data_IF_264148038074
#
_entry.id   IF_264148038074
#
_cell.length_a   1.000
_cell.length_b   1.000
_cell.length_c   1.000
_cell.angle_alpha   90.00
_cell.angle_beta   90.00
_cell.angle_gamma   90.00
#
_symmetry.space_group_name_H-M   'P 1'
#
loop_
_entity.id
_entity.type
_entity.pdbx_description
1 polymer ?
#
# COMPACT_ATOMS: atom_id res chain seq x y z
N UNK A 1 9.53 17.14 2.28
CA UNK A 1 7.53 17.23 2.92
C UNK A 1 8.56 15.35 3.68
N UNK A 2 8.50 14.51 5.06
CA UNK A 2 8.69 13.58 5.12
C UNK A 2 7.32 13.01 5.23
N UNK A 3 7.46 12.24 4.29
CA UNK A 3 6.16 10.95 4.00
C UNK A 3 6.59 9.68 4.64
N UNK A 4 5.30 9.43 5.47
CA UNK A 4 4.89 8.85 6.31
C UNK A 4 4.28 7.69 6.00
N UNK A 5 2.92 8.18 5.18
CA UNK A 5 2.20 6.63 4.60
C UNK A 5 2.51 7.03 2.97
N UNK A 6 2.46 5.95 2.44
CA UNK A 6 2.78 5.41 0.50
C UNK A 6 1.73 4.33 0.74
N UNK A 7 0.79 4.47 -0.21
CA UNK A 7 -0.13 3.97 -0.77
C UNK A 7 0.62 2.57 -2.08
N UNK A 8 0.22 1.36 -1.85
CA UNK A 8 0.50 0.33 -2.82
C UNK A 8 -0.46 0.13 -4.06
N UNK A 9 -0.14 -0.26 -5.20
CA UNK A 9 -0.65 -0.47 -6.14
C UNK A 9 -2.19 -1.25 -5.90
N UNK A 10 -3.44 -0.95 -6.74
CA UNK A 10 -4.08 -1.91 -6.96
C UNK A 10 -3.83 -3.18 -7.51
N UNK A 11 -4.46 -4.33 -7.06
CA UNK A 11 -4.03 -5.72 -7.14
C UNK A 11 -5.35 -6.75 -7.63
N UNK A 12 -4.93 -7.83 -8.19
CA UNK A 12 -5.75 -8.31 -9.07
C UNK A 12 -5.07 -9.77 -9.04
N UNK A 13 -5.46 -10.69 -8.83
CA UNK A 13 -5.32 -12.51 -9.10
C UNK A 13 -6.12 -12.46 -10.74
N UNK A 14 -5.64 -13.18 -11.75
CA UNK A 14 -6.38 -13.72 -12.49
C UNK A 14 -6.19 -14.85 -12.65
N UNK A 15 -6.76 -16.12 -12.83
CA UNK A 15 -6.22 -17.29 -12.65
C UNK A 15 -7.41 -17.73 -14.64
N UNK A 16 -6.39 -18.26 -15.27
CA UNK A 16 -6.98 -19.08 -16.50
C UNK A 16 -6.82 -20.22 -16.82
N UNK A 17 -7.68 -20.92 -17.26
CA UNK A 17 -7.60 -22.87 -17.01
C UNK A 17 -8.26 -22.55 -18.89
N UNK A 18 -8.39 -21.79 -19.54
CA UNK A 18 -8.56 -21.77 -20.94
C UNK A 18 -8.51 -20.75 -21.59
N UNK A 19 -8.74 -20.46 -23.11
CA UNK A 19 -8.49 -19.14 -23.80
C UNK A 19 -7.46 -18.02 -23.14
N UNK A 20 -5.89 -18.97 -22.53
CA UNK A 20 -4.76 -18.20 -22.28
C UNK A 20 -4.50 -17.56 -23.02
N UNK A 21 -4.32 -17.82 -24.43
CA UNK A 21 -3.67 -16.71 -25.25
C UNK A 21 -4.51 -15.83 -25.63
N UNK A 22 -5.83 -15.86 -25.73
CA UNK A 22 -6.94 -14.45 -26.17
C UNK A 22 -6.69 -13.64 -24.73
N UNK A 23 -6.11 -14.42 -23.16
CA UNK A 23 -6.08 -13.36 -22.35
C UNK A 23 -4.92 -12.61 -22.12
N UNK A 24 -4.27 -13.21 -22.55
CA UNK A 24 -2.61 -12.64 -22.59
C UNK A 24 -2.61 -11.76 -23.41
N UNK A 25 -3.21 -11.94 -24.93
CA UNK A 25 -3.40 -11.08 -25.69
C UNK A 25 -4.07 -9.45 -25.12
N UNK A 26 -5.26 -9.68 -24.26
CA UNK A 26 -6.19 -8.55 -23.55
C UNK A 26 -5.24 -7.95 -22.33
N UNK A 27 -4.08 -8.82 -21.92
CA UNK A 27 -3.48 -8.34 -20.73
C UNK A 27 -2.22 -7.07 -21.13
N UNK A 28 -1.40 -7.75 -22.32
CA UNK A 28 -0.84 -7.47 -23.16
C UNK A 28 -1.22 -5.91 -23.74
N UNK A 29 -2.14 -5.89 -24.51
CA UNK A 29 -3.13 -4.35 -24.98
C UNK A 29 -3.33 -3.43 -23.58
N UNK A 30 -3.83 -4.04 -22.53
CA UNK A 30 -4.15 -2.90 -21.29
C UNK A 30 -2.75 -2.35 -20.59
N UNK A 31 -1.50 -3.47 -20.58
CA UNK A 31 -0.45 -3.36 -19.36
C UNK A 31 0.64 -3.84 -20.24
N UNK A 32 1.62 -3.72 -19.47
CA UNK A 32 3.14 -4.07 -19.72
C UNK A 32 3.21 -5.77 -18.85
N UNK A 33 4.07 -6.95 -19.49
CA UNK A 33 4.21 -7.54 -18.65
C UNK A 33 5.86 -7.49 -17.78
N UNK A 34 6.47 -7.96 -16.59
CA UNK A 34 7.68 -7.74 -15.85
C UNK A 34 7.80 -8.77 -15.42
N UNK A 35 9.51 -9.00 -15.60
CA UNK A 35 10.31 -9.84 -14.86
C UNK A 35 10.47 -9.80 -13.57
N UNK A 36 9.26 -9.22 -12.82
CA UNK A 36 9.23 -9.20 -11.59
C UNK A 36 8.14 -9.80 -10.72
N UNK A 37 8.64 -10.78 -9.55
CA UNK A 37 7.59 -11.57 -9.09
C UNK A 37 7.07 -10.44 -8.09
N UNK A 38 5.34 -11.10 -7.58
CA UNK A 38 4.31 -10.80 -7.11
C UNK A 38 4.53 -9.45 -5.80
N UNK A 39 5.26 -9.60 -5.08
CA UNK A 39 6.23 -9.91 -3.84
C UNK A 39 7.08 -8.20 -4.37
N UNK A 40 7.57 -8.72 -4.93
CA UNK A 40 8.34 -7.44 -5.43
C UNK A 40 8.09 -6.31 -6.12
N UNK A 41 6.75 -6.65 -7.20
CA UNK A 41 6.20 -5.66 -8.09
C UNK A 41 5.20 -4.66 -7.51
N UNK A 42 4.71 -5.49 -5.98
CA UNK A 42 4.18 -4.46 -4.51
C UNK A 42 5.15 -3.42 -4.29
N UNK A 43 6.42 -3.59 -3.65
CA UNK A 43 7.27 -3.05 -2.59
C UNK A 43 7.47 -1.97 -3.85
N UNK A 44 7.69 -1.97 -5.41
CA UNK A 44 7.95 -1.28 -6.30
C UNK A 44 6.90 -0.38 -6.67
N UNK A 45 6.20 -0.72 -7.25
CA UNK A 45 5.10 -0.05 -7.45
C UNK A 45 4.06 0.82 -6.59
N UNK A 46 3.52 1.96 -6.80
CA UNK A 46 2.76 2.54 -6.16
C UNK A 46 1.35 2.96 -6.81
N UNK A 47 0.77 4.01 -5.85
CA UNK A 47 -0.42 4.36 -5.84
C UNK A 47 -1.44 4.40 -8.01
N UNK A 48 0.12 4.58 -8.46
CA UNK A 48 -0.39 5.50 -10.01
C UNK A 48 -0.26 3.75 -10.22
N UNK A 49 -0.39 2.67 -10.48
CA UNK A 49 -0.25 1.86 -11.03
C UNK A 49 -0.96 0.42 -10.41
N UNK A 50 -1.37 -0.64 -11.35
CA UNK A 50 -2.41 -1.60 -11.23
C UNK A 50 -1.41 -2.28 -11.81
N UNK A 51 -2.21 -3.44 -10.71
CA UNK A 51 -0.59 -4.91 -10.65
C UNK A 51 -1.99 -6.33 -11.23
N UNK A 52 -1.63 -6.72 -12.14
CA UNK A 52 -2.36 -8.55 -12.55
C UNK A 52 -1.54 -9.57 -12.53
N UNK A 53 -1.61 -10.24 -11.66
CA UNK A 53 -1.01 -11.21 -11.34
C UNK A 53 -1.89 -12.76 -11.82
N UNK A 54 -1.09 -12.97 -13.13
CA UNK A 54 -1.57 -14.03 -14.44
C UNK A 54 -1.11 -14.96 -13.90
N UNK A 55 -2.03 -16.00 -13.69
CA UNK A 55 -1.97 -17.74 -13.31
C UNK A 55 -2.68 -18.28 -14.17
N UNK A 56 -1.56 -19.21 -15.29
CA UNK A 56 -2.35 -19.99 -15.97
C UNK A 56 -1.69 -21.60 -16.16
N UNK A 57 -2.57 -22.26 -16.25
CA UNK A 57 -2.14 -23.81 -16.63
C UNK A 57 -1.97 -23.90 -17.82
N UNK A 58 -0.63 -24.84 -18.15
CA UNK A 58 0.21 -25.18 -19.10
C UNK A 58 -0.34 -26.48 -19.40
N UNK A 59 -1.19 -26.53 -20.46
CA UNK A 59 -1.34 -28.11 -20.70
C UNK A 59 -2.22 -28.98 -19.66
N UNK A 60 -3.31 -29.46 -20.06
CA UNK A 60 -4.15 -30.46 -19.25
C UNK A 60 -3.43 -31.55 -18.57
N UNK A 61 -1.93 -31.71 -19.05
CA UNK A 61 -1.18 -33.36 -18.74
C UNK A 61 -0.37 -32.72 -17.75
N UNK A 62 -0.01 -31.89 -17.72
CA UNK A 62 1.25 -30.94 -16.80
C UNK A 62 0.48 -30.06 -16.03
N UNK A 63 0.29 -30.03 -15.08
CA UNK A 63 -0.25 -29.62 -13.85
C UNK A 63 0.62 -28.40 -13.47
N UNK A 64 1.50 -27.73 -14.62
CA UNK A 64 2.47 -27.03 -13.79
C UNK A 64 1.57 -25.38 -14.33
N UNK A 65 1.37 -24.26 -13.12
CA UNK A 65 0.95 -22.93 -13.43
C UNK A 65 2.28 -22.48 -13.79
N UNK A 66 1.65 -21.25 -14.92
CA UNK A 66 2.68 -20.57 -14.73
C UNK A 66 1.95 -19.11 -14.62
N UNK A 67 3.19 -18.26 -14.05
CA UNK A 67 2.91 -16.79 -13.49
C UNK A 67 3.56 -16.05 -13.67
N UNK A 68 2.56 -14.99 -14.14
CA UNK A 68 3.10 -13.95 -14.86
C UNK A 68 2.74 -13.14 -14.26
N UNK A 69 3.53 -11.45 -14.20
CA UNK A 69 3.04 -9.93 -13.70
C UNK A 69 2.58 -9.06 -14.69
N UNK A 70 1.49 -8.32 -14.91
CA UNK A 70 1.53 -7.86 -15.76
C UNK A 70 1.04 -6.05 -14.98
N UNK A 71 1.69 -4.93 -15.56
CA UNK A 71 1.41 -3.88 -14.83
C UNK A 71 0.88 -2.48 -15.84
N UNK A 72 0.02 -1.73 -15.06
CA UNK A 72 -0.60 -0.72 -16.03
C UNK A 72 -0.96 0.38 -15.25
N UNK A 73 -1.08 1.65 -15.96
CA UNK A 73 -1.70 2.86 -15.57
C UNK A 73 -3.21 2.80 -15.47
N UNK A 74 -3.17 2.13 -16.77
CA UNK A 74 -5.05 1.76 -17.18
C UNK A 74 -5.91 1.30 -15.45
N UNK A 75 -7.01 1.49 -15.33
CA UNK A 75 -7.76 0.87 -14.39
C UNK A 75 -8.22 -0.95 -14.80
N UNK A 76 -8.27 -1.63 -13.55
CA UNK A 76 -8.22 -2.72 -13.58
C UNK A 76 -9.73 -3.12 -14.63
N UNK A 77 -10.94 -2.32 -13.64
CA UNK A 77 -12.14 -1.99 -14.24
C UNK A 77 -12.43 -2.16 -15.62
N UNK A 78 -11.26 -1.42 -16.71
CA UNK A 78 -11.60 -1.71 -18.21
C UNK A 78 -10.86 -3.11 -18.79
N UNK A 79 -9.54 -3.60 -17.76
CA UNK A 79 -9.43 -4.71 -17.65
C UNK A 79 -10.90 -5.85 -18.58
N UNK A 80 -11.36 -5.97 -16.79
CA UNK A 80 -12.34 -6.96 -16.45
C UNK A 80 -13.46 -6.59 -17.57
N UNK A 81 -14.27 -5.39 -17.80
CA UNK A 81 -14.70 -4.94 -19.48
C UNK A 81 -14.80 -5.50 -20.10
N UNK A 82 -13.35 -4.92 -20.28
CA UNK A 82 -12.83 -6.05 -21.87
C UNK A 82 -12.56 -7.52 -21.73
N UNK A 83 -13.10 -8.12 -20.46
CA UNK A 83 -12.38 -9.84 -20.94
C UNK A 83 -13.82 -10.26 -20.74
N UNK A 84 -15.17 -9.37 -20.04
CA UNK A 84 -16.39 -10.22 -20.29
C UNK A 84 -17.17 -9.23 -21.43
N UNK A 85 -16.97 -8.09 -21.92
CA UNK A 85 -17.70 -7.95 -23.19
C UNK A 85 -16.76 -8.95 -24.09
N UNK A 86 -15.95 -9.30 -24.83
CA UNK A 86 -15.23 -10.49 -25.38
C UNK A 86 -15.59 -11.62 -24.94
N UNK A 87 -16.50 -12.04 -24.04
CA UNK A 87 -16.85 -13.23 -23.35
C UNK A 87 -15.36 -14.21 -23.14
N UNK A 88 -14.20 -13.82 -22.89
CA UNK A 88 -13.12 -14.96 -22.18
C UNK A 88 -13.16 -15.60 -20.99
N UNK A 89 -13.99 -14.59 -19.95
CA UNK A 89 -14.46 -14.73 -18.84
C UNK A 89 -14.70 -16.60 -18.54
N UNK A 90 -15.24 -17.04 -19.61
CA UNK A 90 -15.68 -18.66 -19.44
C UNK A 90 -14.47 -19.19 -19.31
N UNK A 91 -13.30 -19.06 -19.56
CA UNK A 91 -11.53 -19.30 -19.38
C UNK A 91 -11.21 -19.19 -18.52
N UNK A 92 -11.61 -18.37 -17.58
CA UNK A 92 -11.30 -17.64 -16.16
C UNK A 92 -11.63 -18.67 -15.20
N UNK A 93 -11.33 -19.36 -14.39
CA UNK A 93 -11.37 -19.78 -13.06
C UNK A 93 -11.25 -19.05 -11.87
N UNK A 94 -10.43 -17.89 -11.61
CA UNK A 94 -10.72 -17.18 -10.27
C UNK A 94 -10.66 -15.58 -11.00
N UNK A 95 -11.05 -14.85 -10.16
CA UNK A 95 -10.84 -13.55 -10.60
C UNK A 95 -11.20 -13.13 -8.85
N UNK A 96 -9.86 -12.51 -8.55
CA UNK A 96 -9.81 -12.06 -6.66
C UNK A 96 -9.07 -10.94 -6.64
N UNK A 97 -9.66 -9.97 -6.50
CA UNK A 97 -9.10 -8.64 -5.71
C UNK A 97 -7.82 -8.86 -4.24
N UNK A 98 -6.99 -8.44 -4.78
CA UNK A 98 -6.05 -8.36 -3.95
C UNK A 98 -6.17 -7.79 -2.34
N UNK A 99 -5.65 -7.44 -1.32
CA UNK A 99 -6.02 -6.88 -0.02
C UNK A 99 -5.41 -5.14 -0.46
N UNK A 100 -5.86 -4.36 -0.14
CA UNK A 100 -4.85 -2.96 -0.28
C UNK A 100 -3.61 -3.10 0.34
N UNK A 101 -2.57 -2.81 -0.74
CA UNK A 101 -1.79 -2.51 0.64
C UNK A 101 -0.88 -0.94 0.64
N UNK A 102 -0.31 -0.93 1.57
CA UNK A 102 -0.31 0.51 2.72
C UNK A 102 1.13 0.58 2.96
N UNK A 103 1.71 1.56 3.16
CA UNK A 103 3.37 1.20 3.57
C UNK A 103 3.09 2.75 4.83
N UNK A 104 3.95 2.25 6.09
CA UNK A 104 3.58 3.39 7.02
C UNK A 104 5.33 3.37 7.47
N UNK A 105 5.70 4.82 7.59
CA UNK A 105 6.90 4.96 7.84
C UNK A 105 7.23 4.81 9.46
N UNK A 106 7.73 4.27 10.70
CA UNK A 106 7.32 4.77 12.31
C UNK A 106 9.63 4.42 12.05
N UNK A 107 9.57 5.40 13.32
CA UNK A 107 11.22 5.46 13.68
C UNK A 107 11.05 5.09 15.53
N UNK A 108 11.98 4.25 16.24
CA UNK A 108 12.28 4.26 17.79
C UNK A 108 11.36 2.29 17.66
N UNK A 109 10.42 2.31 18.42
CA UNK A 109 9.91 1.56 18.82
C UNK A 109 8.92 1.44 18.34
N UNK A 110 9.11 0.67 16.85
CA UNK A 110 7.90 0.13 15.89
C UNK A 110 6.84 -0.39 16.50
N UNK A 111 6.57 -1.45 17.81
CA UNK A 111 5.69 -1.92 18.16
C UNK A 111 4.48 -0.79 19.03
N UNK A 112 5.49 0.14 19.57
CA UNK A 112 4.30 1.30 20.07
C UNK A 112 3.36 1.94 18.74
N UNK A 113 4.26 2.82 18.13
CA UNK A 113 3.20 3.18 16.71
C UNK A 113 2.52 1.65 16.39
N UNK A 114 2.74 0.72 16.24
CA UNK A 114 1.66 -0.37 15.60
C UNK A 114 0.74 -0.46 16.52
N UNK A 115 0.88 -0.42 18.35
CA UNK A 115 -0.55 -0.42 19.01
C UNK A 115 -1.37 0.74 18.92
N UNK A 116 -0.27 2.00 19.24
CA UNK A 116 -1.34 2.99 18.60
C UNK A 116 -2.83 3.40 17.59
N UNK A 117 -2.12 2.72 16.29
CA UNK A 117 -2.79 2.77 15.37
C UNK A 117 -3.83 1.43 15.30
N UNK A 118 -3.37 0.48 15.74
CA UNK A 118 -4.60 -0.48 16.52
C UNK A 118 -5.68 -0.31 17.23
N UNK A 119 -4.85 0.82 18.06
CA UNK A 119 -6.15 1.21 19.28
C UNK A 119 -7.50 1.90 18.27
N UNK A 120 -6.71 2.87 17.40
CA UNK A 120 -7.58 3.63 16.46
C UNK A 120 -8.56 2.92 15.46
N UNK A 121 -7.55 2.21 14.65
CA UNK A 121 -8.55 1.41 13.62
C UNK A 121 -8.75 0.45 13.55
N UNK A 122 -8.28 -0.61 14.84
CA UNK A 122 -8.73 -1.97 15.46
C UNK A 122 -7.76 -2.61 14.47
N UNK A 123 -8.42 -4.14 14.05
CA UNK A 123 -7.87 -5.16 13.08
C UNK A 123 -6.75 -5.95 13.93
N UNK A 124 -6.00 -6.60 13.13
CA UNK A 124 -5.77 -7.84 13.51
C UNK A 124 -3.95 -7.33 13.68
N UNK A 125 -3.16 -7.87 14.30
CA UNK A 125 -2.00 -7.70 14.44
C UNK A 125 -0.98 -8.76 13.97
N UNK A 126 -0.50 -9.13 12.56
CA UNK A 126 -0.11 -10.32 11.81
C UNK A 126 1.32 -9.94 11.67
N UNK A 127 1.87 -11.09 11.44
CA UNK A 127 3.36 -11.22 10.59
C UNK A 127 2.93 -10.79 9.82
N UNK A 128 4.32 -10.16 9.20
CA UNK A 128 4.10 -9.95 7.46
C UNK A 128 4.46 -10.76 6.16
N UNK A 129 4.71 -12.03 6.81
CA UNK A 129 4.88 -12.60 5.82
C UNK A 129 3.39 -13.75 5.53
N UNK A 130 3.55 -14.32 3.87
CA UNK A 130 3.58 -13.80 2.83
C UNK A 130 1.64 -12.88 2.53
N UNK A 131 1.93 -12.04 1.24
CA UNK A 131 0.93 -10.89 0.94
C UNK A 131 0.09 -12.00 0.13
N UNK A 132 0.10 -13.53 0.19
CA UNK A 132 -1.14 -14.25 -0.37
C UNK A 132 -1.88 -15.27 0.36
N UNK A 133 -2.07 -14.64 1.44
CA UNK A 133 -2.76 -15.65 2.41
C UNK A 133 -4.35 -15.74 1.81
N UNK A 134 -4.64 -17.13 1.04
CA UNK A 134 -6.14 -17.08 0.50
C UNK A 134 -6.81 -16.89 0.94
N UNK A 135 -6.96 -16.88 2.19
CA UNK A 135 -8.20 -16.47 3.36
C UNK A 135 -8.02 -15.10 3.64
N UNK A 136 -7.50 -13.74 2.70
CA UNK A 136 -7.53 -12.71 3.44
C UNK A 136 -8.76 -12.09 2.37
N UNK A 137 -9.95 -11.59 2.54
CA UNK A 137 -10.92 -10.81 1.85
C UNK A 137 -10.34 -9.94 1.00
N UNK A 138 -10.24 -9.64 -0.15
CA UNK A 138 -9.84 -8.66 -1.07
C UNK A 138 -10.61 -7.20 -0.53
N UNK A 139 -11.33 -6.81 0.04
CA UNK A 139 -12.03 -5.73 0.90
C UNK A 139 -11.15 -5.16 1.87
N UNK A 140 -10.30 -6.27 1.98
CA UNK A 140 -9.39 -5.78 3.81
C UNK A 140 -7.86 -4.91 3.40
N UNK A 141 -7.61 -4.47 3.71
CA UNK A 141 -6.35 -3.35 3.72
C UNK A 141 -4.98 -4.15 4.86
N UNK A 142 -3.81 -4.07 4.41
CA UNK A 142 -2.84 -4.36 5.08
C UNK A 142 -1.84 -3.46 5.22
N UNK A 143 -1.69 -2.88 6.71
CA UNK A 143 -0.56 -1.89 6.97
C UNK A 143 0.63 -2.34 7.24
N UNK A 144 1.77 -2.30 6.20
CA UNK A 144 3.00 -2.88 6.78
C UNK A 144 4.33 -1.60 6.94
N UNK A 145 4.97 -1.94 7.86
CA UNK A 145 5.61 -0.86 8.87
C UNK A 145 7.07 -1.34 8.21
N UNK A 146 7.79 0.32 8.27
CA UNK A 146 9.22 0.12 8.31
C UNK A 146 10.08 1.47 8.19
N UNK A 147 11.54 1.31 8.86
CA UNK A 147 12.07 2.14 8.99
C UNK A 147 12.74 3.33 8.11
N UNK A 148 12.99 2.64 6.88
CA UNK A 148 13.50 3.45 5.71
C UNK A 148 12.22 3.89 5.53
N UNK A 149 12.81 5.04 4.13
CA UNK A 149 12.60 5.99 3.76
C UNK A 149 11.31 5.11 2.17
N UNK A 150 10.14 5.85 2.43
CA UNK A 150 9.12 4.97 1.60
C UNK A 150 8.84 6.25 0.37
N UNK A 151 9.80 6.99 0.27
CA UNK A 151 9.50 7.65 -1.41
C UNK A 151 10.72 6.75 -2.46
N UNK A 152 10.84 5.74 -1.73
CA UNK A 152 11.70 4.66 -2.96
C UNK A 152 10.82 3.49 -2.76
N UNK A 153 11.04 2.13 -3.47
CA UNK A 153 10.83 0.89 -3.48
C UNK A 153 11.24 0.39 -1.59
N UNK A 154 10.81 -0.11 -1.11
CA UNK A 154 11.11 -0.84 0.06
C UNK A 154 11.15 -2.37 0.07
N UNK A 155 12.43 -2.92 0.05
CA UNK A 155 12.90 -4.40 0.22
C UNK A 155 11.75 -5.05 0.89
N UNK A 156 10.98 -6.24 0.99
CA UNK A 156 10.43 -6.73 2.10
C UNK A 156 11.47 -6.94 3.57
N UNK A 157 12.93 -7.42 3.61
CA UNK A 157 13.67 -7.24 3.99
C UNK A 157 13.83 -6.25 4.78
N UNK A 158 13.64 -4.95 4.23
CA UNK A 158 13.61 -3.96 4.58
C UNK A 158 12.11 -3.76 5.81
N UNK A 159 11.31 -4.57 5.89
CA UNK A 159 10.20 -3.75 6.45
C UNK A 159 10.10 -4.55 7.96
N UNK A 160 9.13 -4.13 8.64
CA UNK A 160 9.03 -4.60 9.97
C UNK A 160 8.55 -5.82 9.97
N UNK A 161 8.55 -7.38 10.91
CA UNK A 161 8.19 -7.94 11.14
C UNK A 161 6.96 -8.44 11.30
N UNK A 162 5.91 -7.23 11.69
CA UNK A 162 4.35 -7.68 12.04
C UNK A 162 4.09 -6.43 10.98
N UNK A 163 2.68 -6.67 10.78
CA UNK A 163 1.34 -5.76 9.89
C UNK A 163 0.44 -6.20 10.73
N UNK A 164 -0.14 -4.60 10.20
CA UNK A 164 -1.63 -4.51 10.74
C UNK A 164 -2.74 -4.61 9.53
N UNK A 165 -3.71 -5.85 10.03
CA UNK A 165 -4.47 -6.36 9.04
C UNK A 165 -6.32 -5.38 9.23
N UNK A 166 -6.68 -4.82 8.70
CA UNK A 166 -7.97 -4.03 8.68
C UNK A 166 -8.71 -4.33 7.99
N UNK A 167 -10.22 -5.19 8.52
CA UNK A 167 -11.10 -5.46 7.52
C UNK A 167 -12.19 -4.58 7.00
N UNK A 168 -12.92 -3.87 8.06
CA UNK A 168 -13.99 -2.55 8.27
C UNK A 168 -13.73 -1.11 7.15
N UNK A 169 -12.62 -1.32 6.85
CA UNK A 169 -12.43 -0.18 5.80
C UNK A 169 -11.15 -0.06 4.98
N UNK A 170 -11.93 0.78 3.77
CA UNK A 170 -11.54 0.98 2.90
C UNK A 170 -9.86 1.60 2.59
N UNK A 171 -8.77 1.32 1.82
CA UNK A 171 -7.34 1.72 1.57
C UNK A 171 -7.47 2.95 2.13
N UNK A 172 -8.17 3.60 0.79
CA UNK A 172 -8.31 5.09 0.87
C UNK A 172 -8.96 5.54 1.88
N UNK A 173 -9.87 5.17 3.18
CA UNK A 173 -9.83 5.34 4.43
C UNK A 173 -8.81 5.81 5.61
N UNK A 174 -7.90 4.67 5.70
CA UNK A 174 -7.09 4.35 6.42
C UNK A 174 -5.75 5.54 5.84
N UNK A 175 -5.74 5.41 4.37
CA UNK A 175 -4.46 6.44 3.91
C UNK A 175 -4.96 8.00 4.67
N UNK A 176 -5.86 8.04 4.42
CA UNK A 176 -6.85 9.45 4.54
C UNK A 176 -6.01 9.46 6.00
N UNK A 177 -6.44 8.76 7.19
CA UNK A 177 -6.63 8.82 8.95
C UNK A 177 -5.10 8.30 9.65
N UNK A 178 -4.88 7.50 8.75
CA UNK A 178 -2.62 7.58 8.94
C UNK A 178 -2.37 8.80 7.95
N UNK A 179 -2.47 9.18 7.17
CA UNK A 179 -1.88 10.97 7.06
C UNK A 179 -2.18 12.29 7.51
N UNK A 180 -3.65 11.84 8.47
CA UNK A 180 -3.45 13.14 9.12
C UNK A 180 -2.63 12.84 10.80
N UNK A 181 -3.02 11.66 11.44
CA UNK A 181 -2.16 11.53 12.49
C UNK A 181 -1.27 10.50 12.29
N UNK A 182 -0.25 10.91 11.40
CA UNK A 182 1.46 9.77 10.88
C UNK A 182 2.18 10.86 12.15
N UNK A 183 2.02 11.53 12.23
CA UNK A 183 3.38 12.81 13.01
C UNK A 183 3.28 11.62 14.67
N UNK A 184 1.68 12.07 15.00
CA UNK A 184 1.49 11.62 16.35
C UNK A 184 1.76 10.06 16.60
N UNK A 185 1.51 9.40 15.60
CA UNK A 185 2.16 8.19 16.13
C UNK A 185 3.74 7.35 15.88
N UNK A 186 4.26 8.10 14.77
CA UNK A 186 5.46 8.66 14.98
C UNK A 186 6.11 8.66 15.72
N UNK A 187 6.09 9.70 17.16
CA UNK A 187 5.66 10.28 18.05
C UNK A 187 5.95 9.50 19.20
N UNK A 188 4.81 8.47 19.20
CA UNK A 188 4.47 7.34 20.39
C UNK A 188 5.72 6.15 19.57
N UNK A 189 5.85 6.00 18.98
CA UNK A 189 6.76 5.28 18.12
C UNK A 189 7.73 5.90 18.95
N UNK A 190 8.85 6.89 18.27
CA UNK A 190 9.83 7.42 18.99
C UNK A 190 10.11 7.23 20.52
N UNK A 191 8.79 6.92 21.29
CA UNK A 191 8.87 7.17 22.50
C UNK A 191 8.37 8.51 23.15
N UNK A 192 9.21 8.97 24.20
CA UNK A 192 9.09 10.39 24.52
C UNK A 192 10.44 10.69 24.27
N UNK A 193 10.66 10.90 23.02
CA UNK A 193 11.44 12.22 23.37
C UNK A 193 11.24 13.50 23.49
N UNK A 194 12.29 14.51 24.45
CA UNK A 194 12.08 16.02 24.24
C UNK A 194 11.43 16.31 23.26
N UNK A 195 10.49 16.40 22.87
CA UNK A 195 9.91 17.15 21.80
C UNK A 195 9.72 18.23 22.20
N UNK A 196 10.25 18.74 23.95
CA UNK A 196 10.19 19.97 24.48
C UNK A 196 10.75 21.21 23.29
N UNK A 197 11.65 21.07 22.32
CA UNK A 197 12.24 21.88 21.33
C UNK A 197 11.64 22.18 20.03
N UNK A 198 10.31 22.63 20.26
CA UNK A 198 10.15 23.66 19.19
C UNK A 198 11.07 24.40 18.67
N UNK A 199 11.90 24.86 17.48
CA UNK A 199 12.44 26.18 16.77
C UNK A 199 11.40 26.69 16.01
N UNK A 200 11.19 27.82 16.34
CA UNK A 200 10.59 28.48 15.70
C UNK A 200 11.15 29.83 14.50
N UNK A 201 11.51 29.66 13.50
CA UNK A 201 12.43 31.15 12.64
C UNK A 201 11.49 31.85 12.07
N UNK A 202 11.03 33.16 12.52
CA UNK A 202 10.30 34.09 12.19
C UNK A 202 11.51 35.13 11.05
N UNK A 203 10.88 35.24 10.05
CA UNK A 203 12.13 35.93 9.16
C UNK A 203 11.08 36.76 8.59
N UNK A 204 11.16 38.24 8.59
CA UNK A 204 10.37 39.65 8.67
C UNK A 204 11.24 40.43 7.70
N UNK A 205 10.51 40.66 6.35
CA UNK A 205 11.32 41.53 5.94
C UNK A 205 10.53 43.35 6.13
N UNK A 206 9.52 43.15 6.34
CA UNK A 206 8.96 44.22 6.92
C UNK A 206 8.68 44.35 8.20
N UNK A 207 9.38 44.39 9.28
CA UNK A 207 9.78 44.77 10.26
C UNK A 207 8.69 44.59 11.71
N UNK A 208 7.40 43.87 11.52
CA UNK A 208 6.41 43.09 11.97
C UNK A 208 7.24 42.43 12.82
N UNK A 209 8.53 42.25 13.75
CA UNK A 209 9.11 40.58 13.92
C UNK A 209 8.37 40.68 15.37
N UNK A 210 7.85 41.49 16.21
CA UNK A 210 7.54 42.04 17.78
C UNK A 210 5.57 41.31 17.37
N UNK A 211 4.97 41.46 16.47
CA UNK A 211 3.72 40.66 15.73
C UNK A 211 3.66 39.99 15.57
N UNK A 212 4.47 39.31 15.24
CA UNK A 212 4.50 38.04 14.72
C UNK A 212 5.17 37.21 16.05
N UNK A 213 6.17 37.35 16.51
CA UNK A 213 6.27 36.64 17.78
C UNK A 213 5.49 36.85 18.76
N UNK A 214 4.63 37.91 18.97
CA UNK A 214 3.38 37.98 20.10
C UNK A 214 2.08 36.85 19.73
N UNK A 215 2.07 37.09 18.31
CA UNK A 215 0.80 35.99 17.81
C UNK A 215 1.31 34.21 18.10
N UNK A 216 2.59 34.29 17.20
CA UNK A 216 2.79 32.93 18.18
C UNK A 216 2.53 32.74 19.55
N UNK A 217 3.73 33.60 20.65
CA UNK A 217 3.48 33.52 21.97
C UNK A 217 1.70 32.84 22.66
N UNK A 218 0.86 33.80 22.23
CA UNK A 218 -0.22 33.83 22.42
C UNK A 218 -1.15 32.18 21.95
N UNK A 219 -0.76 31.70 20.82
CA UNK A 219 -0.73 30.34 20.05
C UNK A 219 -0.34 29.13 21.10
N UNK A 220 0.89 29.01 21.88
CA UNK A 220 1.36 28.26 22.60
C UNK A 220 1.45 28.66 23.83
N UNK A 221 0.71 29.43 24.53
CA UNK A 221 0.53 29.52 26.00
C UNK A 221 -1.00 28.83 26.04
N UNK A 222 -1.44 28.24 25.18
CA UNK A 222 -3.33 27.46 25.52
C UNK A 222 -3.10 26.76 26.19
#
# INVERSE_FOLDING_TARGET
>A
MLSLVRSGPESLVLHATDKVAEIKKCLNEWGSLVSLGPEKALGIYGNNRRLIFFISSSDLLTEEEQEETFVSENSIEILLCTLINKRLISGVEEVKMQPGFIMMRLMGNIDNGIKSIHEDLGGEVINRDPMFRNYIPGTSSVIYFTQKAINRAVSVHDMYEKALLVHDRSKGAIIQYLGIRGIEYLGDAMGTPDWNDVEIKIYDANGHFDIHRQRLWMATQG
#
